data_IF_899487464415
#
_entry.id   IF_899487464415
#
_cell.length_a   1.000
_cell.length_b   1.000
_cell.length_c   1.000
_cell.angle_alpha   90.00
_cell.angle_beta   90.00
_cell.angle_gamma   90.00
#
_symmetry.space_group_name_H-M   'P 1'
#
loop_
_entity.id
_entity.type
_entity.pdbx_description
1 polymer ?
#
# COMPACT_ATOMS: atom_id res chain seq x y z
N UNK A 1 3.76 11.42 -14.08
CA UNK A 1 4.49 10.47 -13.75
C UNK A 1 4.25 9.06 -13.50
N UNK A 2 5.00 8.18 -13.89
CA UNK A 2 4.85 6.96 -12.96
C UNK A 2 6.00 7.00 -12.36
N UNK A 3 6.16 6.58 -10.39
CA UNK A 3 6.92 6.17 -9.71
C UNK A 3 7.56 4.91 -9.50
N UNK A 4 8.58 4.40 -9.31
CA UNK A 4 8.99 2.92 -9.02
C UNK A 4 9.79 2.99 -7.28
N UNK A 5 9.61 2.85 -6.32
CA UNK A 5 10.09 2.86 -5.36
C UNK A 5 10.25 1.79 -4.35
N UNK A 6 11.63 1.71 -3.88
CA UNK A 6 12.40 0.98 -3.14
C UNK A 6 12.19 1.19 -1.79
N UNK A 7 11.90 0.15 -1.29
CA UNK A 7 11.57 0.83 0.42
C UNK A 7 12.27 -0.82 0.93
N UNK A 8 13.07 -0.80 2.05
CA UNK A 8 13.75 -2.18 3.18
C UNK A 8 12.70 -1.81 4.39
N UNK A 9 12.08 -2.47 4.83
CA UNK A 9 11.25 -2.34 6.09
C UNK A 9 11.61 -3.48 7.04
N UNK A 10 11.43 -3.26 8.55
CA UNK A 10 11.59 -3.85 9.42
C UNK A 10 10.05 -3.68 9.99
N UNK A 11 9.40 -4.64 10.56
CA UNK A 11 8.35 -4.55 11.70
C UNK A 11 8.59 -5.50 12.79
N UNK A 12 8.36 -4.79 14.03
CA UNK A 12 8.14 -5.43 15.17
C UNK A 12 7.03 -6.03 15.40
N UNK A 13 7.11 -7.57 16.19
CA UNK A 13 5.62 -7.46 17.01
C UNK A 13 4.42 -6.75 16.84
N UNK A 14 3.63 -7.28 16.37
CA UNK A 14 2.16 -6.24 16.17
C UNK A 14 2.54 -4.77 15.55
N UNK A 15 3.92 -4.59 15.30
CA UNK A 15 3.52 -3.51 14.18
C UNK A 15 3.15 -3.12 12.61
N UNK A 16 2.56 -2.33 12.72
CA UNK A 16 1.55 -1.40 11.56
C UNK A 16 1.90 -0.38 11.04
N UNK A 17 2.00 -0.31 9.84
CA UNK A 17 2.43 0.82 9.18
C UNK A 17 2.14 0.93 7.44
N UNK A 18 2.04 1.69 6.35
CA UNK A 18 1.45 1.87 5.44
C UNK A 18 2.70 2.59 4.42
N UNK A 19 2.68 2.67 3.20
CA UNK A 19 3.38 3.49 2.06
C UNK A 19 2.04 3.82 1.29
N UNK A 20 1.59 5.17 1.35
CA UNK A 20 0.53 6.03 0.50
C UNK A 20 1.46 6.58 -0.70
N UNK A 21 0.47 6.57 -1.79
CA UNK A 21 1.14 7.26 -2.86
C UNK A 21 -0.52 8.19 -3.48
N UNK A 22 0.12 9.24 -3.79
CA UNK A 22 -1.08 10.45 -4.79
C UNK A 22 -1.81 10.88 -3.66
N UNK A 23 -1.30 11.57 -2.29
CA UNK A 23 -1.40 11.93 -1.20
C UNK A 23 -2.33 13.13 -1.94
N UNK A 24 -3.45 13.80 -1.44
CA UNK A 24 -4.15 14.83 -1.52
C UNK A 24 -4.20 15.47 -0.36
N UNK A 25 -3.35 16.76 -0.01
CA UNK A 25 -2.79 17.77 1.33
C UNK A 25 -3.86 18.71 1.43
N UNK A 26 -5.00 18.81 0.91
CA UNK A 26 -6.30 19.41 0.86
C UNK A 26 -6.29 19.64 2.72
N UNK A 27 -6.09 20.77 3.41
CA UNK A 27 -6.55 20.87 4.78
C UNK A 27 -7.79 20.43 5.74
N UNK A 28 -9.38 19.96 4.41
CA UNK A 28 -9.97 19.67 4.37
C UNK A 28 -10.27 17.76 4.96
N UNK A 29 -8.93 17.34 4.72
CA UNK A 29 -8.45 15.73 5.16
C UNK A 29 -7.86 15.81 6.06
N UNK A 30 -8.23 15.14 7.29
CA UNK A 30 -6.88 15.20 8.31
C UNK A 30 -6.15 14.27 8.42
N UNK A 31 -6.35 13.35 7.82
CA UNK A 31 -5.05 11.93 8.01
C UNK A 31 -4.94 11.64 5.96
N UNK A 32 -3.85 10.55 5.89
CA UNK A 32 -3.48 10.61 5.04
C UNK A 32 -4.64 9.63 4.14
N UNK A 33 -5.16 8.35 4.77
CA UNK A 33 -5.91 7.21 4.43
C UNK A 33 -6.96 8.05 3.68
N UNK A 34 -7.52 9.46 4.02
CA UNK A 34 -8.98 9.75 3.53
C UNK A 34 -8.86 10.21 2.25
N UNK A 35 -7.57 10.17 2.05
CA UNK A 35 -6.95 10.74 0.39
C UNK A 35 -6.57 9.54 -0.82
N UNK A 36 -5.56 9.33 -0.36
CA UNK A 36 -4.17 8.29 -0.89
C UNK A 36 -4.32 6.53 -0.68
N UNK A 37 -4.77 5.84 -1.83
CA UNK A 37 -4.40 4.67 -1.53
C UNK A 37 -3.51 4.01 -0.83
N UNK A 38 -3.52 2.76 -0.23
CA UNK A 38 -2.47 2.44 0.50
C UNK A 38 -1.64 0.83 0.28
N UNK A 39 -0.31 0.81 0.32
CA UNK A 39 0.37 -0.85 0.02
C UNK A 39 0.50 -1.28 2.10
N UNK A 40 -0.18 -1.73 1.86
CA UNK A 40 -0.03 -2.65 3.58
C UNK A 40 1.40 -2.66 4.13
N UNK A 41 1.60 -2.99 5.12
CA UNK A 41 3.04 -2.87 5.80
C UNK A 41 2.39 -3.29 7.55
N UNK A 42 2.43 -4.54 7.49
CA UNK A 42 1.54 -5.16 8.92
C UNK A 42 2.47 -6.71 9.47
N UNK A 43 2.67 -6.94 10.34
CA UNK A 43 2.75 -7.97 11.05
C UNK A 43 1.39 -9.31 10.97
N UNK A 44 1.65 -9.72 9.65
CA UNK A 44 0.36 -10.76 9.55
C UNK A 44 0.53 -11.69 10.03
N UNK A 45 1.26 -12.34 11.28
CA UNK A 45 1.03 -13.37 12.11
C UNK A 45 0.65 -12.80 13.45
N UNK A 46 0.81 -11.78 13.48
CA UNK A 46 0.09 -10.92 15.29
C UNK A 46 -1.37 -10.55 14.76
N UNK A 47 -1.99 -9.99 13.44
CA UNK A 47 -2.93 -9.69 13.35
C UNK A 47 -3.77 -10.56 13.04
N UNK A 48 -3.12 -11.77 12.17
CA UNK A 48 -4.12 -12.29 11.29
C UNK A 48 -4.06 -13.59 11.62
N UNK A 49 -3.31 -14.75 11.98
CA UNK A 49 -2.55 -15.88 12.18
C UNK A 49 -2.85 -16.24 11.24
N UNK A 50 -2.40 -16.13 9.81
CA UNK A 50 -2.99 -17.00 8.79
C UNK A 50 -4.24 -17.22 8.16
N UNK A 51 -4.74 -16.43 9.09
CA UNK A 51 -6.17 -16.53 8.39
C UNK A 51 -6.18 -15.96 6.89
N UNK A 52 -6.22 -16.32 6.10
CA UNK A 52 -6.24 -16.58 4.75
C UNK A 52 -7.28 -15.86 4.30
N UNK A 53 -8.62 -15.06 4.73
CA UNK A 53 -9.86 -14.20 4.73
C UNK A 53 -9.40 -12.68 4.49
N UNK A 54 -8.56 -12.68 5.04
CA UNK A 54 -7.95 -11.09 5.52
C UNK A 54 -6.63 -10.60 4.57
N UNK A 55 -6.74 -11.44 3.69
CA UNK A 55 -5.89 -10.84 2.19
C UNK A 55 -5.70 -9.57 2.08
N UNK A 56 -6.91 -9.26 1.99
CA UNK A 56 -6.93 -7.40 1.47
C UNK A 56 -5.98 -6.28 2.41
N UNK A 57 -5.80 -7.02 3.64
CA UNK A 57 -5.76 -6.28 4.78
C UNK A 57 -3.80 -6.80 5.27
N UNK A 58 -3.42 -7.80 4.38
CA UNK A 58 -1.94 -7.99 4.49
C UNK A 58 -0.87 -7.80 3.68
N UNK A 59 0.05 -7.99 4.19
CA UNK A 59 1.52 -7.28 3.72
C UNK A 59 1.40 -7.07 1.93
N UNK A 60 1.52 -6.00 1.31
CA UNK A 60 1.52 -5.94 -0.16
C UNK A 60 0.28 -6.12 -0.69
N UNK A 61 -0.79 -6.35 -0.14
CA UNK A 61 -1.90 -5.34 -0.70
C UNK A 61 -2.06 -4.01 -0.86
N UNK A 62 -3.04 -3.99 -1.60
CA UNK A 62 -3.65 -2.51 -1.75
C UNK A 62 -5.11 -2.25 -0.80
N UNK A 63 -4.65 -1.85 0.66
CA UNK A 63 -5.19 -2.06 1.35
C UNK A 63 -6.67 -2.23 1.66
N UNK A 64 -7.64 -3.25 1.76
CA UNK A 64 -9.07 -3.09 1.41
C UNK A 64 -9.87 -3.27 0.17
N UNK A 65 -9.03 -3.39 -1.12
CA UNK A 65 -8.71 -3.09 -2.18
C UNK A 65 -8.31 -4.39 -3.12
N UNK A 66 -7.24 -4.80 -2.97
CA UNK A 66 -6.55 -5.89 -3.56
C UNK A 66 -5.44 -6.58 -2.67
N UNK A 67 -6.08 -7.99 -2.55
CA UNK A 67 -5.28 -8.85 -1.99
C UNK A 67 -4.10 -9.68 -2.75
N UNK A 68 -3.04 -9.95 -1.69
CA UNK A 68 -1.93 -10.02 -2.68
C UNK A 68 -2.16 -11.43 -3.28
N UNK A 69 -1.57 -11.97 -4.24
CA UNK A 69 -1.66 -13.42 -4.79
C UNK A 69 -1.12 -14.07 -4.25
N UNK A 70 0.13 -14.10 -2.96
CA UNK A 70 0.81 -15.01 -2.13
C UNK A 70 1.29 -14.08 -1.59
N UNK A 71 1.42 -14.83 -0.22
CA UNK A 71 2.14 -14.01 1.02
C UNK A 71 3.95 -14.48 0.67
N UNK A 72 4.40 -13.39 0.80
CA UNK A 72 6.36 -12.82 0.05
C UNK A 72 6.45 -12.74 1.33
N UNK A 73 6.09 -12.20 2.66
CA UNK A 73 7.13 -11.06 3.50
C UNK A 73 7.96 -11.93 4.56
N UNK A 74 8.57 -11.85 4.83
CA UNK A 74 9.50 -12.42 5.44
C UNK A 74 9.04 -12.40 6.63
N UNK A 75 9.78 -13.35 8.14
CA UNK A 75 8.92 -13.17 9.67
C UNK A 75 9.19 -11.90 9.92
N UNK A 76 8.13 -11.67 10.89
CA UNK A 76 8.56 -10.28 11.79
C UNK A 76 10.07 -10.06 12.53
N UNK A 77 10.13 -9.09 12.70
CA UNK A 77 11.88 -8.82 12.78
C UNK A 77 12.92 -8.51 11.44
N UNK A 78 12.39 -9.26 10.71
CA UNK A 78 13.13 -9.44 9.65
C UNK A 78 12.86 -8.10 8.39
N UNK A 79 13.88 -7.89 7.38
CA UNK A 79 13.81 -6.48 6.51
C UNK A 79 13.06 -7.14 5.72
N UNK A 80 12.27 -6.64 4.49
CA UNK A 80 11.75 -6.78 3.71
C UNK A 80 11.62 -5.91 2.70
N UNK A 81 12.15 -5.90 1.40
CA UNK A 81 11.94 -5.18 0.32
C UNK A 81 10.47 -5.51 -0.48
N UNK A 82 10.55 -3.66 -0.52
CA UNK A 82 9.27 -3.40 -1.52
C UNK A 82 10.01 -2.29 -2.69
N UNK A 83 9.07 -2.69 -4.14
CA UNK A 83 9.19 -2.07 -5.34
C UNK A 83 7.96 -1.90 -5.55
N UNK A 84 7.48 -0.60 -5.39
CA UNK A 84 6.26 -0.45 -5.62
C UNK A 84 5.95 0.90 -7.03
N UNK A 85 5.35 0.57 -8.49
CA UNK A 85 5.30 0.70 -9.37
C UNK A 85 3.85 1.43 -9.16
N UNK A 86 3.76 2.72 -9.75
CA UNK A 86 2.44 3.50 -10.13
C UNK A 86 2.85 4.37 -11.59
N UNK A 87 2.28 3.68 -12.51
CA UNK A 87 2.46 4.09 -13.68
C UNK A 87 0.45 4.54 -14.21
N UNK A 88 0.46 5.87 -14.44
CA UNK A 88 -1.01 6.48 -14.88
C UNK A 88 -0.84 5.91 -16.21
N UNK A 89 -0.27 6.17 -16.93
CA UNK A 89 0.37 6.44 -18.65
C UNK A 89 0.04 5.34 -19.19
N UNK A 90 0.23 3.55 -18.56
CA UNK A 90 0.08 2.42 -18.59
C UNK A 90 -1.22 2.18 -17.65
N UNK A 91 -1.72 2.60 -17.04
CA UNK A 91 -2.79 2.39 -16.16
C UNK A 91 -2.46 1.18 -15.72
N UNK A 92 -1.36 1.07 -14.89
CA UNK A 92 -1.04 -0.21 -13.70
C UNK A 92 -0.37 0.30 -13.00
N UNK A 93 0.06 -0.28 -11.68
CA UNK A 93 0.06 -0.22 -10.35
C UNK A 93 0.21 -1.73 -10.03
N UNK A 94 1.81 -2.06 -9.66
CA UNK A 94 2.26 -3.38 -8.81
C UNK A 94 3.04 -3.11 -7.63
N UNK A 95 2.56 -4.07 -6.83
CA UNK A 95 3.71 -4.21 -5.79
C UNK A 95 4.65 -5.34 -5.80
N UNK A 96 6.21 -5.34 -5.18
CA UNK A 96 6.91 -6.08 -5.80
C UNK A 96 7.10 -6.20 -3.91
N UNK A 97 7.35 -7.41 -3.34
CA UNK A 97 7.73 -8.03 -2.08
C UNK A 97 8.50 -9.05 -2.32
N UNK A 98 9.87 -8.49 -2.17
CA UNK A 98 10.99 -9.73 -1.68
C UNK A 98 11.22 -10.17 -2.85
N UNK A 99 11.13 -9.91 -3.99
CA UNK A 99 11.20 -10.28 -5.76
C UNK A 99 10.30 -11.12 -6.35
N UNK A 100 8.86 -11.33 -5.55
CA UNK A 100 7.72 -11.36 -6.24
C UNK A 100 6.46 -10.53 -6.31
N UNK A 101 6.10 -10.66 -7.45
CA UNK A 101 4.90 -9.92 -7.96
C UNK A 101 3.79 -9.99 -7.22
N UNK A 102 3.23 -9.62 -6.24
CA UNK A 102 2.27 -10.03 -5.02
C UNK A 102 0.74 -9.23 -5.45
N UNK A 103 0.85 -7.94 -5.92
CA UNK A 103 -0.32 -7.30 -6.35
C UNK A 103 0.03 -6.77 -7.76
N UNK A 104 -0.94 -6.68 -8.35
CA UNK A 104 -1.26 -5.85 -9.82
C UNK A 104 -2.71 -5.49 -9.92
N UNK A 105 -2.54 -4.25 -10.34
CA UNK A 105 -3.56 -3.94 -10.30
C UNK A 105 -4.23 -2.65 -11.07
N UNK A 106 -5.21 -2.08 -11.78
CA UNK A 106 -5.08 -0.64 -12.65
C UNK A 106 -5.57 0.81 -11.24
N UNK A 107 -5.15 1.67 -12.38
CA UNK A 107 -5.22 3.04 -11.41
C UNK A 107 -6.23 3.95 -11.48
N UNK A 108 -7.10 3.59 -12.87
CA UNK A 108 -8.11 3.87 -13.13
C UNK A 108 -9.20 3.71 -13.43
N UNK A 109 -10.34 3.82 -14.29
CA UNK A 109 -11.65 2.69 -15.00
C UNK A 109 -12.25 2.52 -14.44
N UNK A 110 -13.09 1.53 -14.58
CA UNK A 110 -14.17 0.83 -14.32
C UNK A 110 -13.85 -0.22 -13.41
N UNK A 111 -12.46 -1.06 -13.66
CA UNK A 111 -11.85 -2.30 -12.39
C UNK A 111 -11.93 -1.26 -11.44
N UNK A 112 -11.19 0.00 -11.40
CA UNK A 112 -10.73 0.52 -10.28
C UNK A 112 -11.54 1.23 -9.54
N UNK A 113 -13.13 2.06 -10.02
CA UNK A 113 -13.90 2.18 -9.93
C UNK A 113 -14.71 0.93 -9.08
N UNK A 114 -14.51 -0.11 -9.39
CA UNK A 114 -15.48 -1.21 -8.54
C UNK A 114 -14.44 -1.82 -6.97
N UNK A 115 -13.10 -1.72 -7.64
CA UNK A 115 -12.46 -2.41 -6.38
C UNK A 115 -12.82 -1.30 -5.39
N UNK A 116 -12.96 0.43 -5.48
CA UNK A 116 -13.30 1.22 -4.55
C UNK A 116 -14.91 0.91 -3.81
N UNK A 117 -15.74 0.56 -4.89
CA UNK A 117 -16.84 0.32 -4.81
C UNK A 117 -17.10 -1.14 -3.57
N UNK A 118 -16.37 -1.37 -3.66
CA UNK A 118 -16.44 -2.96 -2.87
C UNK A 118 -15.27 -3.00 -1.89
N UNK A 119 -14.79 -1.65 -1.21
CA UNK A 119 -14.45 -1.49 0.01
C UNK A 119 -15.30 -0.55 0.61
N UNK A 120 -14.19 -0.41 2.51
CA UNK A 120 -14.65 0.38 3.25
C UNK A 120 -14.25 2.17 2.28
N UNK A 121 -13.74 2.23 1.44
CA UNK A 121 -13.92 3.70 0.72
C UNK A 121 -14.50 4.20 -0.01
N UNK A 122 -15.76 3.46 -0.47
CA UNK A 122 -16.46 3.99 -0.93
C UNK A 122 -17.73 4.89 -1.16
N UNK A 123 -17.45 5.34 -0.06
CA UNK A 123 -18.80 6.90 0.83
C UNK A 123 -17.56 8.00 0.95
N UNK A 124 -15.95 7.72 0.34
CA UNK A 124 -15.08 8.66 1.27
C UNK A 124 -14.81 9.85 -0.37
N UNK A 125 -15.53 11.04 -0.26
CA UNK A 125 -14.99 12.01 -1.31
C UNK A 125 -14.07 12.38 -1.93
N UNK A 126 -12.72 12.22 -0.54
CA UNK A 126 -11.46 12.50 -1.39
C UNK A 126 -10.64 11.25 -2.04
N UNK A 127 -11.45 10.06 -1.54
CA UNK A 127 -10.60 8.78 -1.53
C UNK A 127 -10.13 8.32 -3.40
N UNK A 128 -8.21 8.26 -3.58
CA UNK A 128 -8.30 7.81 -4.64
C UNK A 128 -8.56 8.55 -6.11
N UNK A 129 -8.89 10.53 -5.19
CA UNK A 129 -9.30 11.17 -6.80
C UNK A 129 -7.93 12.06 -7.66
N UNK A 130 -6.77 11.68 -7.31
CA UNK A 130 -5.71 12.16 -7.45
C UNK A 130 -4.60 11.49 -7.94
N UNK A 131 -3.84 11.87 -9.19
CA UNK A 131 -2.78 11.53 -9.59
C UNK A 131 -1.51 11.47 -9.48
N UNK A 132 -1.45 12.65 -9.20
CA UNK A 132 -0.10 13.45 -8.22
C UNK A 132 -0.47 14.14 -6.80
N UNK A 133 0.70 13.45 -5.81
CA UNK A 133 0.62 13.98 -4.71
C UNK A 133 2.09 13.70 -4.15
N UNK A 134 2.24 14.09 -2.85
CA UNK A 134 3.32 13.20 -1.67
C UNK A 134 2.90 11.34 -1.59
N UNK A 135 4.26 11.02 -1.38
CA UNK A 135 4.38 9.93 -0.37
C UNK A 135 4.43 9.76 0.62
N UNK A 136 3.65 8.84 1.26
CA UNK A 136 3.61 9.07 2.80
C UNK A 136 3.50 7.79 3.74
N UNK A 137 4.06 7.39 4.61
CA UNK A 137 4.85 6.82 5.53
C UNK A 137 3.76 6.76 6.72
N UNK A 138 3.15 5.57 7.42
CA UNK A 138 1.93 5.75 8.00
C UNK A 138 2.66 5.60 9.63
N UNK A 139 2.33 6.32 9.91
CA UNK A 139 2.50 6.46 11.99
C UNK A 139 1.65 5.38 12.19
N UNK A 140 1.30 4.23 13.00
CA UNK A 140 0.64 3.84 13.71
C UNK A 140 0.41 3.73 14.82
N UNK A 141 0.88 4.41 16.19
CA UNK A 141 1.42 4.08 17.34
C UNK A 141 1.99 3.11 17.75
N UNK A 142 2.91 2.27 16.47
CA UNK A 142 3.84 0.97 16.71
C UNK A 142 5.09 1.20 16.10
N UNK A 143 6.04 0.30 16.29
CA UNK A 143 7.31 0.38 15.87
C UNK A 143 7.69 -0.21 14.36
N UNK A 144 7.63 0.69 13.51
CA UNK A 144 8.27 0.30 11.98
C UNK A 144 9.41 0.97 11.16
N UNK A 145 10.90 0.26 11.12
CA UNK A 145 11.99 0.65 10.13
C UNK A 145 11.56 0.56 9.24
N UNK A 146 12.42 1.81 8.29
CA UNK A 146 12.41 1.90 7.02
C UNK A 146 13.89 2.24 6.83
N UNK A 147 14.13 1.77 5.68
CA UNK A 147 15.53 2.07 5.59
C UNK A 147 15.92 1.87 3.60
N UNK A 148 16.84 2.81 3.22
CA UNK A 148 16.91 2.79 1.32
C UNK A 148 15.91 3.02 1.04
N UNK A 149 14.99 4.79 1.44
CA UNK A 149 14.05 4.58 0.48
C UNK A 149 14.46 5.88 -0.90
N UNK A 150 14.14 5.24 -2.13
CA UNK A 150 14.28 5.63 -2.98
C UNK A 150 13.12 5.67 -3.83
N UNK A 151 13.35 7.01 -4.95
CA UNK A 151 12.40 7.29 -5.55
C UNK A 151 12.87 7.41 -6.97
N UNK A 152 12.25 6.70 -8.30
CA UNK A 152 12.94 6.90 -9.44
C UNK A 152 11.67 7.40 -10.36
N UNK A 153 11.55 8.51 -11.20
CA UNK A 153 10.52 8.85 -11.87
C UNK A 153 10.91 7.87 -13.51
N UNK A 154 9.54 7.41 -13.91
CA UNK A 154 9.58 6.28 -14.78
C UNK A 154 9.18 7.04 -16.24
#
# INVERSE_FOLDING_TARGET
>A
SAASDVYKRQVDKGGNSGIFWALNENPKYSVPYLTAPEVQVIDDEYYYGGDKENRKHMNGSVYDMVAPSMLAANPTGEWNKYVIEINYKKNIGNVNLNGKDVSTFPLRGKKWNEMIENSKFKTWDGFAKTEKGPIALQDHDTRVYYRNIKIKEL
#
